data_IF_416277903243
#
_entry.id   IF_416277903243
#
_cell.length_a   1.000
_cell.length_b   1.000
_cell.length_c   1.000
_cell.angle_alpha   90.00
_cell.angle_beta   90.00
_cell.angle_gamma   90.00
#
_symmetry.space_group_name_H-M   'P 1'
#
loop_
_entity.id
_entity.type
_entity.pdbx_description
1 polymer ?
#
# COMPACT_ATOMS: atom_id res chain seq x y z
N UNK A 1 7.03 -20.57 8.10
CA UNK A 1 6.43 -19.58 8.64
C UNK A 1 7.08 -18.16 8.95
N UNK A 2 7.35 -17.18 8.53
CA UNK A 2 8.48 -16.50 9.22
C UNK A 2 7.38 -15.19 9.39
N UNK A 3 8.23 -15.07 10.73
CA UNK A 3 6.74 -13.63 12.09
C UNK A 3 8.06 -12.37 11.79
N UNK A 4 7.38 -11.59 11.07
CA UNK A 4 7.94 -10.03 10.87
C UNK A 4 6.85 -9.31 11.68
N UNK A 5 7.26 -8.74 12.40
CA UNK A 5 6.67 -8.33 13.41
C UNK A 5 5.60 -9.10 14.31
N UNK A 6 4.10 -8.71 14.22
CA UNK A 6 3.06 -9.60 14.78
C UNK A 6 2.51 -10.02 13.56
N UNK A 7 2.96 -9.88 12.31
CA UNK A 7 2.27 -10.59 11.06
C UNK A 7 2.91 -11.98 11.02
N UNK A 8 2.04 -12.65 10.76
CA UNK A 8 2.34 -14.30 10.70
C UNK A 8 1.93 -14.63 8.98
N UNK A 9 3.45 -14.29 8.52
CA UNK A 9 3.33 -14.70 6.96
C UNK A 9 3.62 -16.38 6.29
N UNK A 10 2.33 -16.52 5.97
CA UNK A 10 2.05 -18.15 5.22
C UNK A 10 2.62 -17.96 4.23
N UNK A 11 3.99 -18.61 4.09
CA UNK A 11 4.92 -18.64 2.61
C UNK A 11 3.60 -19.86 1.61
N UNK A 12 2.74 -19.23 1.31
CA UNK A 12 2.00 -20.14 0.74
C UNK A 12 2.54 -20.61 -0.93
N UNK A 13 3.31 -19.30 -1.09
CA UNK A 13 3.30 -19.63 -2.88
C UNK A 13 5.03 -19.77 -2.78
N UNK A 14 5.73 -20.89 -2.67
CA UNK A 14 7.62 -20.67 -3.03
C UNK A 14 7.89 -19.97 -4.12
N UNK A 15 6.63 -20.14 -5.62
CA UNK A 15 7.18 -19.36 -6.40
C UNK A 15 7.03 -17.57 -6.70
N UNK A 16 6.57 -17.19 -5.86
CA UNK A 16 6.58 -16.05 -5.88
C UNK A 16 7.75 -15.59 -5.44
N UNK A 17 8.23 -15.86 -3.62
CA UNK A 17 9.76 -15.91 -3.54
C UNK A 17 10.46 -16.30 -3.97
N UNK A 18 10.71 -17.13 -4.96
CA UNK A 18 11.66 -17.75 -5.38
C UNK A 18 11.84 -17.12 -6.87
N UNK A 19 10.90 -16.05 -7.63
CA UNK A 19 11.13 -15.25 -8.30
C UNK A 19 11.74 -13.83 -7.66
N UNK A 20 11.27 -13.26 -6.97
CA UNK A 20 11.71 -12.05 -6.18
C UNK A 20 13.45 -12.10 -5.76
N UNK A 21 13.74 -13.45 -5.41
CA UNK A 21 15.13 -14.12 -4.63
C UNK A 21 15.63 -14.32 -6.42
N UNK A 22 15.35 -15.10 -7.35
CA UNK A 22 16.26 -14.42 -8.54
C UNK A 22 16.42 -14.17 -9.26
N UNK A 23 15.54 -12.58 -9.24
CA UNK A 23 15.84 -11.55 -9.66
C UNK A 23 17.30 -10.41 -9.17
N UNK A 24 17.30 -10.83 -7.74
CA UNK A 24 18.36 -10.42 -6.83
C UNK A 24 19.39 -11.09 -6.73
N UNK A 25 19.51 -12.69 -6.88
CA UNK A 25 20.25 -13.32 -6.97
C UNK A 25 21.42 -13.14 -7.70
N UNK A 26 20.77 -12.63 -9.47
CA UNK A 26 21.99 -12.54 -10.26
C UNK A 26 22.68 -11.25 -9.89
N UNK A 27 22.00 -10.21 -8.60
CA UNK A 27 23.14 -9.13 -8.36
C UNK A 27 24.25 -9.42 -7.38
N UNK A 28 23.62 -10.17 -6.75
CA UNK A 28 24.83 -10.85 -5.91
C UNK A 28 25.52 -11.60 -6.30
N UNK A 29 25.42 -12.49 -7.03
CA UNK A 29 26.56 -13.33 -7.97
C UNK A 29 27.45 -12.22 -8.67
N UNK A 30 26.80 -11.42 -9.36
CA UNK A 30 27.80 -10.27 -10.36
C UNK A 30 28.76 -9.52 -8.91
N UNK A 31 28.23 -9.01 -8.00
CA UNK A 31 29.07 -8.49 -6.62
C UNK A 31 29.91 -9.51 -6.28
N UNK A 32 29.70 -10.86 -6.17
CA UNK A 32 30.92 -11.93 -5.66
C UNK A 32 31.52 -12.49 -6.93
N UNK A 33 31.41 -12.38 -7.94
CA UNK A 33 32.30 -12.46 -9.52
C UNK A 33 33.09 -11.04 -9.61
N UNK A 34 32.96 -9.92 -9.25
CA UNK A 34 33.48 -9.04 -9.34
C UNK A 34 34.46 -8.94 -7.57
N UNK A 35 34.20 -9.38 -6.77
CA UNK A 35 34.60 -9.76 -5.32
C UNK A 35 36.14 -10.64 -5.60
N UNK A 36 35.65 -11.69 -6.62
CA UNK A 36 36.72 -12.56 -6.74
C UNK A 36 37.30 -12.14 -7.96
N UNK A 37 37.31 -11.33 -8.69
CA UNK A 37 38.01 -10.64 -9.78
C UNK A 37 39.49 -9.75 -9.18
N UNK A 38 38.59 -8.84 -8.45
CA UNK A 38 39.22 -8.01 -7.49
C UNK A 38 40.27 -8.81 -6.49
N UNK A 39 39.87 -9.92 -5.52
CA UNK A 39 40.83 -10.76 -4.82
C UNK A 39 41.82 -11.43 -5.59
N UNK A 40 41.44 -11.69 -6.86
CA UNK A 40 42.86 -12.48 -8.02
C UNK A 40 43.32 -11.01 -8.23
N UNK A 41 43.01 -10.22 -8.62
CA UNK A 41 43.87 -9.09 -8.70
C UNK A 41 44.64 -8.66 -8.32
N UNK A 42 44.53 -8.44 -6.59
CA UNK A 42 45.21 -8.26 -5.90
C UNK A 42 46.24 -9.12 -5.98
N UNK A 43 46.07 -10.57 -5.52
CA UNK A 43 47.33 -11.53 -5.58
C UNK A 43 48.06 -11.67 -6.72
N UNK A 44 48.12 -11.01 -7.82
CA UNK A 44 48.70 -10.98 -9.09
C UNK A 44 49.38 -9.33 -8.75
N UNK A 45 49.60 -9.01 -7.57
CA UNK A 45 50.47 -7.73 -7.52
C UNK A 45 51.68 -7.73 -6.48
N UNK A 46 52.34 -8.78 -6.63
CA UNK A 46 53.56 -8.74 -5.95
C UNK A 46 55.18 -9.03 -6.52
N UNK A 47 54.66 -8.27 -7.62
CA UNK A 47 56.25 -8.28 -8.24
C UNK A 47 56.33 -6.50 -8.63
N UNK A 48 56.12 -5.71 -8.09
CA UNK A 48 56.47 -4.53 -8.57
C UNK A 48 57.10 -3.59 -7.60
N UNK A 49 57.53 -2.62 -8.00
CA UNK A 49 58.51 -1.79 -7.39
C UNK A 49 57.87 -0.68 -6.00
N UNK A 50 58.85 -0.50 -5.54
CA UNK A 50 58.17 0.12 -3.92
C UNK A 50 57.61 1.37 -3.84
N UNK A 51 56.99 2.31 -4.99
CA UNK A 51 56.72 3.30 -5.43
C UNK A 51 54.90 2.73 -6.25
N UNK A 52 54.96 1.98 -7.00
CA UNK A 52 53.56 1.15 -7.82
C UNK A 52 52.99 0.47 -6.72
N UNK A 53 53.96 -0.12 -5.68
CA UNK A 53 53.05 -1.49 -4.64
C UNK A 53 52.81 -0.38 -3.60
N UNK A 54 52.75 0.99 -3.36
CA UNK A 54 51.62 2.14 -2.77
C UNK A 54 50.50 2.35 -3.38
N UNK A 55 50.64 3.00 -4.46
CA UNK A 55 49.93 3.24 -5.60
C UNK A 55 48.96 2.29 -5.82
N UNK A 56 49.47 0.67 -6.11
CA UNK A 56 48.07 -0.69 -6.65
C UNK A 56 47.47 -0.90 -4.85
N UNK A 57 48.14 -0.53 -3.89
CA UNK A 57 47.69 -1.24 -2.33
C UNK A 57 46.69 -0.05 -2.42
N UNK A 58 46.79 1.87 -2.57
CA UNK A 58 45.48 2.32 -2.34
C UNK A 58 44.19 1.96 -3.76
N UNK A 59 44.34 1.61 -4.91
CA UNK A 59 43.92 1.16 -6.00
C UNK A 59 42.81 -0.23 -5.70
N UNK A 60 43.73 -0.98 -4.71
CA UNK A 60 42.80 -1.63 -4.11
C UNK A 60 41.72 -1.85 -3.01
N UNK A 61 42.36 -0.74 -2.04
CA UNK A 61 41.86 -0.36 -0.76
C UNK A 61 40.38 0.50 -1.90
N UNK A 62 40.10 1.05 -2.68
CA UNK A 62 39.59 2.06 -3.18
C UNK A 62 38.46 1.13 -3.61
N UNK A 63 39.06 0.38 -4.85
CA UNK A 63 38.24 -0.91 -5.30
C UNK A 63 36.84 -1.51 -4.51
N UNK A 64 38.03 -2.01 -3.26
CA UNK A 64 37.45 -2.94 -2.09
C UNK A 64 36.20 -2.23 -1.75
N UNK A 65 36.40 -0.57 -1.09
CA UNK A 65 35.64 0.43 -0.69
C UNK A 65 33.93 -0.04 -1.75
N UNK A 66 34.42 0.67 -2.85
CA UNK A 66 32.97 0.35 -3.61
C UNK A 66 32.58 -0.47 -3.89
N UNK A 67 33.22 -1.71 -3.65
CA UNK A 67 32.52 -2.81 -4.22
C UNK A 67 31.42 -2.98 -2.74
N UNK A 68 32.17 -3.09 -1.50
CA UNK A 68 31.02 -2.63 -0.35
C UNK A 68 30.16 -2.03 0.06
N UNK A 69 30.41 -0.24 -0.68
CA UNK A 69 29.57 0.52 -0.78
C UNK A 69 28.09 0.02 -2.01
N UNK A 70 28.70 -0.73 -2.78
CA UNK A 70 27.88 -1.07 -3.86
C UNK A 70 27.00 -2.32 -3.29
N UNK A 71 27.56 -3.11 -2.68
CA UNK A 71 26.79 -4.51 -2.09
C UNK A 71 25.78 -4.02 -0.90
N UNK A 72 26.38 -3.03 0.01
CA UNK A 72 25.30 -2.03 1.32
C UNK A 72 24.42 -1.85 0.56
N UNK A 73 24.46 -0.95 -0.55
CA UNK A 73 22.77 -0.31 -1.56
C UNK A 73 22.10 -1.55 -2.08
N UNK A 74 22.81 -2.82 -2.77
CA UNK A 74 22.31 -3.64 -3.36
C UNK A 74 21.49 -4.69 -2.30
N UNK A 75 21.74 -4.54 -0.99
CA UNK A 75 21.48 -5.24 0.17
C UNK A 75 19.70 -4.22 0.39
N UNK A 76 20.30 -3.13 0.30
CA UNK A 76 19.28 -2.07 1.03
C UNK A 76 18.01 -2.13 0.40
N UNK A 77 18.84 -2.09 -1.00
CA UNK A 77 17.54 -2.34 -2.13
C UNK A 77 16.57 -3.54 -1.93
N UNK A 78 17.59 -4.63 -1.96
CA UNK A 78 16.48 -5.71 -1.95
C UNK A 78 15.27 -6.02 -0.53
N UNK A 79 15.82 -5.54 0.67
CA UNK A 79 15.42 -5.77 1.71
C UNK A 79 13.91 -4.19 1.37
N UNK A 80 14.10 -3.28 1.10
CA UNK A 80 13.00 -2.04 0.28
C UNK A 80 12.22 -3.18 -0.13
N UNK A 81 12.31 -3.89 -1.32
CA UNK A 81 11.36 -4.50 -2.24
C UNK A 81 10.80 -5.78 -1.26
N UNK A 82 11.96 -6.62 -0.33
CA UNK A 82 11.05 -6.99 0.34
C UNK A 82 9.99 -7.08 1.01
N UNK A 83 10.04 -5.82 1.84
CA UNK A 83 9.16 -5.09 2.70
C UNK A 83 8.40 -4.60 2.12
N UNK A 84 8.09 -4.10 0.71
CA UNK A 84 7.33 -3.55 -0.18
C UNK A 84 5.94 -4.73 -0.37
N UNK A 85 7.11 -6.22 -1.25
CA UNK A 85 5.87 -6.91 -1.65
C UNK A 85 5.11 -7.87 -0.46
N UNK A 86 5.95 -7.54 1.50
CA UNK A 86 4.90 -7.96 2.00
C UNK A 86 3.52 -7.43 2.66
N UNK A 87 4.30 -5.84 2.34
CA UNK A 87 3.21 -4.77 2.66
C UNK A 87 2.08 -4.83 1.80
N UNK A 88 2.38 -4.89 0.40
CA UNK A 88 0.76 -5.37 -0.15
C UNK A 88 0.15 -5.93 -0.47
N UNK A 89 0.92 -7.63 0.13
CA UNK A 89 -0.22 -8.75 0.06
C UNK A 89 -0.50 -8.73 2.13
N UNK A 90 -0.32 -7.56 2.82
CA UNK A 90 -0.90 -7.02 4.44
C UNK A 90 -1.67 -6.46 3.61
N UNK A 91 -2.04 -5.30 2.55
CA UNK A 91 -3.08 -4.27 2.26
C UNK A 91 -4.09 -5.19 1.41
N UNK A 92 -3.62 -6.18 0.53
CA UNK A 92 -4.64 -6.63 -0.10
C UNK A 92 -5.97 -7.75 0.88
N UNK A 93 -4.78 -8.24 2.04
CA UNK A 93 -5.84 -8.39 3.12
C UNK A 93 -6.26 -8.17 4.04
N UNK A 94 -6.62 -6.80 3.84
CA UNK A 94 -6.82 -5.42 4.15
C UNK A 94 -6.16 -5.38 5.48
N UNK A 95 -5.29 -5.71 6.10
CA UNK A 95 -4.66 -5.41 7.08
C UNK A 95 -3.73 -4.02 7.42
N UNK A 96 -4.47 -3.10 7.04
CA UNK A 96 -4.10 -1.78 6.65
C UNK A 96 -2.69 -1.14 7.77
N UNK A 97 -2.64 -1.37 9.41
CA UNK A 97 -1.77 -1.02 9.72
C UNK A 97 -0.68 -1.84 9.90
N UNK A 98 -0.96 -3.51 9.40
CA UNK A 98 0.26 -3.98 9.03
C UNK A 98 1.26 -3.77 7.87
N UNK A 99 0.52 -3.25 6.95
CA UNK A 99 0.82 -2.63 5.78
C UNK A 99 1.66 -1.70 5.78
N UNK A 100 1.01 -0.31 6.29
CA UNK A 100 1.54 0.98 6.50
C UNK A 100 3.01 0.40 7.43
N UNK A 101 3.12 -0.34 8.48
CA UNK A 101 4.37 -0.57 8.98
C UNK A 101 5.73 -1.13 7.90
N UNK A 102 4.73 -1.75 7.08
CA UNK A 102 5.79 -2.75 6.30
C UNK A 102 6.26 -1.68 5.10
N UNK A 103 5.58 -1.22 5.09
CA UNK A 103 5.87 -0.14 3.84
C UNK A 103 7.04 1.47 4.14
N UNK A 104 6.62 1.74 5.65
CA UNK A 104 7.45 2.40 6.32
C UNK A 104 8.56 1.51 6.24
N UNK A 105 8.98 0.57 7.03
CA UNK A 105 10.22 -0.30 6.77
C UNK A 105 10.46 -0.33 5.65
N UNK A 106 10.02 -0.23 3.87
CA UNK A 106 10.96 -0.04 2.86
C UNK A 106 11.24 0.51 2.66
N UNK A 107 10.47 2.01 2.86
CA UNK A 107 10.99 3.68 2.56
C UNK A 107 12.20 3.91 3.73
N UNK A 108 12.22 2.80 4.84
CA UNK A 108 13.95 3.49 5.93
C UNK A 108 14.61 2.85 5.17
N UNK A 109 15.20 1.53 4.56
CA UNK A 109 15.89 1.21 3.60
C UNK A 109 16.18 1.62 2.23
N UNK A 110 15.32 1.94 1.67
CA UNK A 110 15.26 2.57 0.26
C UNK A 110 13.95 3.85 0.53
N UNK A 111 14.65 4.91 0.55
CA UNK A 111 13.38 5.66 -0.07
C UNK A 111 12.70 5.67 -1.60
N UNK A 112 11.47 5.11 -1.59
CA UNK A 112 11.35 4.90 -3.13
C UNK A 112 9.86 5.37 -3.24
N UNK A 113 9.61 6.25 -4.23
CA UNK A 113 8.12 6.88 -3.90
C UNK A 113 6.74 5.76 -4.01
N UNK A 114 7.34 4.48 -4.18
CA UNK A 114 6.07 3.72 -3.94
C UNK A 114 5.89 3.22 -2.99
N UNK A 115 6.91 3.03 -2.46
CA UNK A 115 6.45 2.56 -0.60
C UNK A 115 6.13 3.77 -0.02
N UNK A 116 6.27 5.43 0.24
CA UNK A 116 5.90 5.87 0.76
C UNK A 116 4.71 6.70 0.30
N UNK A 117 4.01 6.06 -0.73
CA UNK A 117 2.83 6.62 -1.42
C UNK A 117 2.19 5.53 -1.59
N UNK A 118 2.12 4.25 -1.06
CA UNK A 118 1.45 3.08 -0.53
C UNK A 118 1.02 3.44 1.09
N UNK A 119 2.36 3.52 1.72
CA UNK A 119 2.44 4.04 2.92
C UNK A 119 0.94 5.07 3.24
N UNK A 120 0.94 6.06 2.53
CA UNK A 120 0.27 7.13 2.72
C UNK A 120 -1.23 7.01 2.44
N UNK A 121 -1.88 5.95 1.29
CA UNK A 121 -3.12 5.36 0.97
C UNK A 121 -3.29 4.22 2.53
N UNK A 122 -2.34 3.67 3.27
CA UNK A 122 -2.72 3.18 4.01
C UNK A 122 -3.25 3.85 5.56
N UNK A 123 -2.59 5.02 5.68
CA UNK A 123 -3.05 6.27 6.67
C UNK A 123 -4.21 6.65 6.34
N UNK A 124 -4.43 6.60 4.55
CA UNK A 124 -5.62 7.66 4.27
C UNK A 124 -6.84 6.90 4.40
N UNK A 125 -7.04 5.00 4.09
CA UNK A 125 -7.74 4.31 4.87
C UNK A 125 -7.91 3.57 6.23
N UNK A 126 -6.97 4.19 6.78
CA UNK A 126 -7.01 3.81 8.81
C UNK A 126 -7.75 5.28 8.71
N UNK A 127 -8.21 6.33 8.58
CA UNK A 127 -8.91 7.44 9.02
C UNK A 127 -7.79 8.56 9.44
N UNK A 128 -5.92 8.06 9.10
CA UNK A 128 -5.11 9.71 9.34
C UNK A 128 -5.33 9.76 8.19
N UNK A 129 -5.87 11.13 7.43
CA UNK A 129 -6.11 11.88 6.40
C UNK A 129 -5.27 12.69 6.41
N UNK A 130 -4.63 13.76 7.56
CA UNK A 130 -3.50 14.48 6.73
C UNK A 130 -2.15 14.20 6.61
N UNK A 131 -1.97 13.05 8.04
CA UNK A 131 -0.59 12.39 7.58
C UNK A 131 -0.53 10.98 6.24
N UNK A 132 -1.50 10.70 6.00
CA UNK A 132 -1.80 9.97 4.32
C UNK A 132 -1.42 11.28 3.33
N UNK A 133 -2.07 12.14 3.52
CA UNK A 133 -1.85 13.21 2.63
C UNK A 133 -0.59 13.74 2.00
N UNK A 134 0.05 14.08 3.36
CA UNK A 134 1.71 14.79 3.43
C UNK A 134 2.34 13.73 2.79
N UNK A 135 1.83 12.22 3.10
CA UNK A 135 3.28 10.91 2.42
C UNK A 135 2.57 11.35 0.98
N UNK A 136 1.49 10.85 0.89
CA UNK A 136 1.27 10.89 -0.91
C UNK A 136 1.89 12.42 -1.56
N UNK A 137 1.74 13.72 -0.88
CA UNK A 137 2.91 14.37 -1.29
C UNK A 137 4.25 14.14 -2.45
N UNK A 138 4.02 13.94 -0.46
CA UNK A 138 6.02 13.53 -0.39
C UNK A 138 6.45 12.71 -1.51
N UNK A 139 5.52 11.44 -1.58
CA UNK A 139 5.37 10.58 -2.68
C UNK A 139 5.77 11.00 -4.67
N UNK A 140 4.76 12.21 -4.66
CA UNK A 140 4.81 13.00 -5.47
C UNK A 140 6.18 13.85 -6.23
N UNK A 141 6.16 14.24 -4.80
CA UNK A 141 8.24 14.78 -4.86
C UNK A 141 8.86 14.11 -5.24
N UNK A 142 8.93 13.00 -4.28
CA UNK A 142 9.83 12.15 -4.76
C UNK A 142 9.88 11.73 -6.17
N UNK A 143 8.47 11.62 -6.79
CA UNK A 143 8.78 10.98 -8.58
C UNK A 143 8.86 12.25 -9.49
N UNK A 144 9.39 13.49 -8.82
CA UNK A 144 9.22 14.53 -9.97
C UNK A 144 8.37 14.96 -10.54
N UNK A 145 7.38 15.00 -9.76
CA UNK A 145 5.83 15.64 -9.95
C UNK A 145 4.98 14.70 -11.32
N UNK A 146 5.91 13.32 -11.91
CA UNK A 146 5.09 12.82 -12.41
C UNK A 146 4.01 11.62 -11.78
N UNK A 147 2.87 12.34 -12.19
CA UNK A 147 1.39 11.77 -11.88
C UNK A 147 1.21 10.11 -11.48
N UNK A 148 0.84 9.25 -10.46
CA UNK A 148 0.72 8.02 -10.89
C UNK A 148 -0.81 8.09 -10.45
N UNK A 149 -1.49 7.03 -10.43
CA UNK A 149 -2.64 6.30 -10.36
C UNK A 149 -2.91 6.11 -9.08
N UNK A 150 -1.64 6.13 -7.98
CA UNK A 150 -1.78 6.39 -6.22
C UNK A 150 -1.97 7.46 -6.00
N UNK A 151 -1.30 8.31 -6.65
CA UNK A 151 -1.48 9.79 -6.41
C UNK A 151 -3.25 10.35 -6.11
N UNK A 152 -3.49 10.23 -7.81
CA UNK A 152 -5.43 10.02 -8.03
C UNK A 152 -5.80 9.39 -7.42
N UNK A 153 -5.64 8.62 -6.75
CA UNK A 153 -6.50 7.08 -5.48
C UNK A 153 -6.52 8.11 -4.89
N UNK A 154 -5.18 8.55 -3.69
CA UNK A 154 -4.85 9.38 -2.64
C UNK A 154 -5.84 10.22 -2.43
N UNK A 155 -5.54 11.45 -3.58
CA UNK A 155 -6.18 12.84 -3.37
C UNK A 155 -7.74 12.30 -3.90
N UNK A 156 -8.47 11.56 -4.16
CA UNK A 156 -9.66 11.55 -4.71
C UNK A 156 -10.13 10.50 -3.41
N UNK A 157 -9.42 9.79 -2.59
CA UNK A 157 -9.77 9.27 -1.20
C UNK A 157 -9.99 10.50 0.04
N UNK A 158 -8.70 11.74 0.03
CA UNK A 158 -8.52 12.56 0.77
C UNK A 158 -10.14 13.54 0.68
N UNK A 159 -10.53 13.89 -0.57
CA UNK A 159 -11.39 14.68 -0.74
C UNK A 159 -12.65 13.48 -0.35
N UNK A 160 -12.64 12.44 -0.41
CA UNK A 160 -13.81 11.38 -0.61
C UNK A 160 -14.06 11.66 0.93
N UNK A 161 -12.89 11.40 1.60
CA UNK A 161 -12.97 11.51 3.26
C UNK A 161 -13.59 13.23 4.11
N UNK A 162 -13.16 14.04 2.84
CA UNK A 162 -13.32 15.34 3.56
C UNK A 162 -14.85 15.80 3.16
N UNK A 163 -15.62 14.83 2.87
CA UNK A 163 -16.82 14.93 1.97
C UNK A 163 -17.06 16.30 1.12
N UNK A 164 -15.98 15.99 -0.17
CA UNK A 164 -16.08 16.67 -0.98
C UNK A 164 -16.28 16.34 -2.56
N UNK A 165 -17.49 15.44 -2.72
CA UNK A 165 -17.62 14.85 -3.32
C UNK A 165 -17.49 14.97 -5.28
N UNK A 166 -17.63 16.60 -5.11
CA UNK A 166 -17.05 16.77 -6.38
C UNK A 166 -15.84 17.28 -6.64
N UNK A 167 -14.92 17.21 -5.76
CA UNK A 167 -13.76 17.10 -6.13
C UNK A 167 -13.11 15.75 -5.86
N UNK A 168 -13.68 14.80 -5.14
CA UNK A 168 -13.29 13.28 -5.46
C UNK A 168 -13.55 12.61 -6.54
N UNK A 169 -14.84 13.06 -7.09
CA UNK A 169 -14.84 12.02 -7.89
C UNK A 169 -14.27 12.08 -9.49
N UNK A 170 -13.14 12.98 -10.15
CA UNK A 170 -12.23 13.03 -11.18
C UNK A 170 -11.15 12.10 -10.67
N UNK A 171 -10.84 12.21 -9.10
CA UNK A 171 -9.70 11.51 -8.97
C UNK A 171 -9.70 9.66 -9.05
N UNK A 172 -11.01 9.56 -8.50
CA UNK A 172 -11.49 8.29 -8.33
C UNK A 172 -11.36 7.91 -9.87
N UNK A 173 -11.90 8.23 -11.27
CA UNK A 173 -12.61 8.52 -12.22
C UNK A 173 -10.71 7.90 -12.94
N UNK A 174 -9.91 8.52 -12.65
CA UNK A 174 -8.78 8.30 -13.44
C UNK A 174 -7.59 7.26 -12.56
N UNK A 175 -8.24 6.91 -11.23
CA UNK A 175 -7.56 5.90 -10.33
C UNK A 175 -8.10 4.58 -10.85
N UNK A 176 -9.34 4.87 -11.18
CA UNK A 176 -10.26 3.71 -11.80
C UNK A 176 -9.39 2.57 -12.79
N UNK A 177 -8.69 3.29 -13.54
CA UNK A 177 -7.99 2.98 -14.87
C UNK A 177 -6.83 1.54 -14.62
N UNK A 178 -6.65 1.95 -12.94
CA UNK A 178 -5.61 0.70 -12.40
C UNK A 178 -6.62 -0.40 -11.85
N UNK A 179 -6.37 -2.05 -12.13
CA UNK A 179 -6.95 -2.98 -11.51
C UNK A 179 -6.51 -2.55 -10.15
N UNK A 180 -5.56 -2.60 -9.71
CA UNK A 180 -5.21 -2.70 -7.85
C UNK A 180 -5.62 -1.80 -7.31
N UNK A 181 -6.90 -0.56 -7.74
CA UNK A 181 -7.93 -0.05 -7.06
C UNK A 181 -9.14 0.08 -7.34
N UNK A 182 -9.84 -0.47 -8.82
CA UNK A 182 -10.49 -0.42 -9.32
C UNK A 182 -11.79 -0.88 -8.07
N UNK A 183 -11.57 -1.47 -7.55
CA UNK A 183 -12.33 -2.14 -6.27
C UNK A 183 -12.56 -1.37 -5.29
N UNK A 184 -12.12 -0.88 -4.92
CA UNK A 184 -11.75 0.30 -3.79
C UNK A 184 -12.58 1.31 -4.42
N UNK A 185 -11.90 1.79 -5.41
CA UNK A 185 -12.67 3.08 -5.98
C UNK A 185 -14.26 2.92 -6.89
N UNK A 186 -14.64 1.44 -6.61
CA UNK A 186 -16.07 0.93 -7.54
C UNK A 186 -16.72 1.08 -5.81
N UNK A 187 -16.59 0.42 -4.61
CA UNK A 187 -16.79 0.94 -3.02
C UNK A 187 -17.27 2.45 -2.72
N UNK A 188 -16.20 3.33 -2.94
CA UNK A 188 -16.04 4.64 -2.66
C UNK A 188 -17.54 5.34 -3.72
N UNK A 189 -17.46 4.84 -5.03
CA UNK A 189 -19.00 5.97 -5.79
C UNK A 189 -20.27 5.03 -5.19
N UNK A 190 -20.08 3.45 -5.02
CA UNK A 190 -21.00 3.16 -4.18
C UNK A 190 -21.71 4.34 -3.32
N UNK A 191 -20.93 4.03 -2.11
CA UNK A 191 -21.12 4.95 -1.23
C UNK A 191 -21.50 6.24 -1.49
N UNK A 192 -20.92 7.33 -2.59
CA UNK A 192 -21.39 8.54 -3.17
C UNK A 192 -22.97 8.08 -3.30
N UNK A 193 -23.26 6.80 -4.43
CA UNK A 193 -24.43 7.11 -4.63
C UNK A 193 -25.75 6.75 -3.52
N UNK A 194 -25.42 5.87 -2.70
CA UNK A 194 -25.99 5.78 -1.31
C UNK A 194 -26.11 7.29 -0.76
N UNK A 195 -25.20 8.16 -0.58
CA UNK A 195 -25.75 9.59 0.00
C UNK A 195 -26.53 10.17 -1.32
N UNK A 196 -26.53 10.27 -2.08
CA UNK A 196 -27.27 10.84 -3.33
C UNK A 196 -28.37 9.91 -3.36
N UNK A 197 -29.07 8.78 -2.24
CA UNK A 197 -30.33 7.98 -2.56
C UNK A 197 -30.29 7.44 -3.85
N UNK A 198 -29.01 7.35 -5.22
CA UNK A 198 -29.19 6.25 -6.04
C UNK A 198 -29.17 4.92 -5.93
N UNK A 199 -30.08 4.20 -4.93
CA UNK A 199 -29.83 3.05 -4.73
C UNK A 199 -29.37 2.32 -5.33
N UNK A 200 -30.43 2.18 -6.79
CA UNK A 200 -30.19 1.09 -8.06
C UNK A 200 -28.77 1.33 -8.55
N UNK A 201 -28.22 2.59 -8.72
CA UNK A 201 -26.99 2.49 -9.08
C UNK A 201 -25.57 1.79 -8.17
N UNK A 202 -25.71 2.55 -6.92
CA UNK A 202 -25.17 1.26 -5.96
C UNK A 202 -25.37 0.06 -6.02
N UNK A 203 -26.72 -0.47 -6.03
CA UNK A 203 -26.60 -2.04 -5.95
C UNK A 203 -26.05 -2.74 -7.23
N UNK A 204 -26.07 -2.00 -8.50
CA UNK A 204 -25.72 -2.45 -9.42
C UNK A 204 -23.86 -2.15 -9.51
N UNK A 205 -23.40 -1.34 -9.33
CA UNK A 205 -21.90 -1.58 -8.50
C UNK A 205 -21.25 -2.55 -7.53
N UNK A 206 -22.02 -2.82 -6.69
CA UNK A 206 -22.22 -3.63 -5.51
C UNK A 206 -22.16 -4.82 -5.86
N UNK A 207 -22.80 -5.13 -6.88
CA UNK A 207 -23.38 -6.82 -7.19
C UNK A 207 -22.31 -7.52 -7.17
N UNK A 208 -21.12 -7.76 -7.34
CA UNK A 208 -20.11 -8.20 -7.17
C UNK A 208 -19.66 -8.78 -5.76
N UNK A 209 -20.01 -7.74 -5.37
CA UNK A 209 -19.35 -7.79 -3.75
C UNK A 209 -21.16 -8.21 -2.69
N UNK A 210 -21.86 -8.35 -3.14
CA UNK A 210 -22.87 -8.52 -2.10
C UNK A 210 -23.34 -9.66 -1.95
N UNK A 211 -22.35 -10.59 -2.44
CA UNK A 211 -22.52 -12.22 -1.74
C UNK A 211 -21.13 -12.48 -1.10
N UNK A 212 -20.46 -12.05 -1.23
CA UNK A 212 -19.18 -11.77 -0.15
C UNK A 212 -19.40 -11.35 1.31
N UNK A 213 -18.32 -12.02 1.76
CA UNK A 213 -18.20 -11.17 3.19
C UNK A 213 -18.30 -9.93 3.27
N UNK A 214 -19.19 -9.61 4.25
CA UNK A 214 -18.45 -7.73 4.50
C UNK A 214 -17.14 -7.63 5.44
N UNK A 215 -16.75 -7.30 5.28
CA UNK A 215 -14.94 -6.99 5.60
C UNK A 215 -14.90 -5.38 6.07
N UNK A 216 -15.29 -4.63 5.53
CA UNK A 216 -14.93 -2.99 5.61
C UNK A 216 -16.08 -2.56 5.76
N UNK A 217 -15.93 -0.94 6.16
CA UNK A 217 -16.39 0.00 6.65
C UNK A 217 -17.63 0.45 5.30
N UNK A 218 -17.29 0.95 4.26
CA UNK A 218 -17.48 0.94 3.28
C UNK A 218 -18.51 -0.06 2.43
N UNK A 219 -18.36 -1.30 2.27
CA UNK A 219 -19.41 -2.48 1.52
C UNK A 219 -20.25 -2.37 3.42
N UNK A 220 -19.86 -2.16 4.59
CA UNK A 220 -21.04 -2.25 5.59
C UNK A 220 -22.18 -1.45 5.16
N UNK A 221 -21.77 -0.16 4.60
CA UNK A 221 -22.57 1.04 4.94
C UNK A 221 -23.29 0.54 3.85
N UNK A 222 -23.06 0.43 2.34
CA UNK A 222 -23.45 0.41 1.20
C UNK A 222 -24.57 -0.42 1.02
N UNK A 223 -24.16 -1.42 1.78
CA UNK A 223 -25.13 -2.98 1.95
C UNK A 223 -26.13 -2.60 2.85
N UNK A 224 -25.75 -2.10 4.42
CA UNK A 224 -26.90 -1.45 5.01
C UNK A 224 -27.92 -1.31 4.48
N UNK A 225 -27.56 0.18 3.73
CA UNK A 225 -28.38 1.30 3.23
C UNK A 225 -29.14 0.43 2.05
N UNK A 226 -28.74 -0.10 1.17
CA UNK A 226 -29.50 -1.03 0.03
C UNK A 226 -30.43 -1.87 1.62
N UNK A 227 -30.05 -2.79 1.74
CA UNK A 227 -31.21 -3.66 2.69
C UNK A 227 -32.38 -2.83 3.42
N UNK A 228 -31.84 -1.72 3.83
CA UNK A 228 -32.86 -0.63 4.43
C UNK A 228 -33.51 -0.07 3.32
N UNK A 229 -33.56 0.33 2.16
CA UNK A 229 -34.41 1.09 1.15
C UNK A 229 -35.04 -0.40 0.83
N UNK A 230 -35.06 -1.55 0.69
CA UNK A 230 -35.56 -2.78 0.17
C UNK A 230 -36.28 -3.01 1.29
N UNK A 231 -36.78 -2.42 2.79
CA UNK A 231 -37.37 -2.67 3.84
C UNK A 231 -36.77 -3.86 4.86
N UNK A 232 -35.19 -4.24 4.65
CA UNK A 232 -35.30 -5.15 5.44
C UNK A 232 -34.35 -4.70 6.10
N UNK A 233 -35.45 -4.26 7.41
CA UNK A 233 -34.51 -2.95 8.40
C UNK A 233 -33.86 -3.63 9.86
N UNK A 234 -34.01 -5.39 10.21
CA UNK A 234 -33.61 -6.12 10.81
C UNK A 234 -31.99 -6.72 10.23
N UNK A 235 -32.13 -6.82 9.43
CA UNK A 235 -30.65 -6.98 8.73
C UNK A 235 -29.74 -6.09 8.47
N UNK A 236 -30.30 -4.73 7.92
CA UNK A 236 -29.47 -3.40 8.11
C UNK A 236 -29.21 -3.13 9.49
N UNK A 237 -29.58 -2.81 10.16
CA UNK A 237 -29.34 -3.04 11.73
C UNK A 237 -28.30 -4.34 12.47
N UNK A 238 -28.47 -5.02 12.21
CA UNK A 238 -27.50 -5.92 12.62
C UNK A 238 -25.79 -5.38 11.85
N UNK A 239 -25.95 -5.49 11.04
CA UNK A 239 -25.22 -5.09 10.36
C UNK A 239 -24.13 -3.70 10.60
N UNK A 240 -24.62 -2.70 10.85
CA UNK A 240 -24.35 -1.40 11.21
C UNK A 240 -23.95 -1.84 12.74
N UNK A 241 -24.46 -2.55 13.66
CA UNK A 241 -24.40 -2.92 15.05
C UNK A 241 -22.90 -3.73 15.29
N UNK A 242 -22.84 -4.41 14.25
CA UNK A 242 -21.29 -5.16 13.64
C UNK A 242 -20.30 -4.49 13.45
N UNK A 243 -20.73 -3.17 12.92
CA UNK A 243 -19.46 -1.95 12.38
C UNK A 243 -19.56 -0.75 13.37
N UNK A 244 -20.30 -0.54 13.88
CA UNK A 244 -19.83 0.38 15.17
C UNK A 244 -19.43 -0.20 16.35
N UNK A 245 -18.18 1.34 16.36
CA UNK A 245 -17.38 0.85 17.64
C UNK A 245 -17.03 1.99 17.69
N UNK A 246 -16.20 1.93 18.85
CA UNK A 246 -15.64 3.39 19.81
C UNK A 246 -14.30 3.97 19.16
N UNK A 247 -14.02 3.15 17.77
CA UNK A 247 -12.74 3.69 17.12
C UNK A 247 -13.01 3.64 16.02
N UNK A 248 -14.59 4.14 15.62
CA UNK A 248 -14.78 4.19 14.08
C UNK A 248 -14.55 5.60 13.55
N UNK A 249 -14.08 5.55 12.67
CA UNK A 249 -13.72 7.11 11.63
C UNK A 249 -15.07 8.42 11.85
N UNK A 250 -15.11 9.17 12.35
CA UNK A 250 -15.58 10.32 12.34
C UNK A 250 -16.54 10.22 10.72
N UNK A 251 -15.97 10.13 9.86
CA UNK A 251 -16.97 10.17 8.67
C UNK A 251 -17.76 8.49 8.67
N UNK A 252 -17.41 7.64 9.25
CA UNK A 252 -17.93 6.46 9.24
C UNK A 252 -19.19 6.21 9.95
N UNK A 253 -19.01 7.12 11.47
CA UNK A 253 -19.94 6.98 12.75
C UNK A 253 -20.70 8.33 12.15
N UNK A 254 -20.65 9.38 11.47
CA UNK A 254 -21.74 10.24 11.18
C UNK A 254 -22.98 9.46 10.05
N UNK A 255 -22.25 8.76 8.93
CA UNK A 255 -23.21 7.83 7.83
C UNK A 255 -23.71 6.46 8.67
N UNK A 256 -23.52 5.78 9.67
CA UNK A 256 -23.83 4.92 10.53
C UNK A 256 -24.74 5.29 11.36
N UNK A 257 -24.58 6.36 12.02
CA UNK A 257 -25.52 7.05 13.02
C UNK A 257 -26.39 7.35 11.94
N UNK A 258 -26.52 8.22 11.23
CA UNK A 258 -27.67 8.55 10.45
C UNK A 258 -28.84 7.47 9.24
N UNK A 259 -28.15 5.93 9.53
CA UNK A 259 -28.99 4.74 9.07
C UNK A 259 -29.75 4.69 9.99
N UNK A 260 -29.04 4.35 11.38
CA UNK A 260 -29.57 3.88 12.46
C UNK A 260 -30.74 4.73 12.81
N UNK A 261 -30.48 5.83 12.85
CA UNK A 261 -31.75 7.13 12.98
C UNK A 261 -32.90 6.85 11.96
N UNK A 262 -32.57 6.42 10.74
CA UNK A 262 -33.90 5.95 9.98
C UNK A 262 -34.46 4.50 10.13
N UNK A 263 -33.31 3.38 10.58
CA UNK A 263 -34.41 2.33 10.99
C UNK A 263 -34.76 2.70 12.32
N UNK A 264 -34.46 3.81 12.92
CA UNK A 264 -35.71 3.70 14.60
C UNK A 264 -36.91 4.98 14.21
N UNK A 265 -36.48 5.41 13.20
CA UNK A 265 -38.02 6.68 12.65
C UNK A 265 -37.91 6.47 11.47
N UNK A 266 -38.67 5.46 10.80
CA UNK A 266 -39.15 5.07 9.56
C UNK A 266 -40.37 6.74 9.04
N UNK A 267 -39.94 7.91 8.83
CA UNK A 267 -40.69 8.73 7.95
C UNK A 267 -41.24 7.85 6.93
N UNK A 268 -42.38 7.83 6.86
CA UNK A 268 -43.35 7.31 5.87
C UNK A 268 -42.79 7.78 4.28
#
# INVERSE_FOLDING_TARGET
>A
MIKIGDFRVNIGSYTDLTELFLGEASKYLLLLLISILAVRLWRRLPGLSGENRRNNLLLGCLATAIVLVIGYFSICHSLSRLYLYYGMKAFDSGHLGSASSLFDKSSEYWMGADAVGKEGVCLLLSGKVDDGLRLTKQANILRKGQSSTFEEFSEGLYYFYSEQPGQAIPFLEDASADPDFTWRVTKAFAVLYVDNRQYADAARLMEPFLQAEVTDEDQAYVVAALKLSAGKKDEARTLVDRFESENLMPFWKSRFDKLLAKIQNPKP
#
